data_IF_007238678771
#
_entry.id   IF_007238678771
#
_cell.length_a   1.000
_cell.length_b   1.000
_cell.length_c   1.000
_cell.angle_alpha   90.00
_cell.angle_beta   90.00
_cell.angle_gamma   90.00
#
_symmetry.space_group_name_H-M   'P 1'
#
loop_
_entity.id
_entity.type
_entity.pdbx_description
1 polymer ?
#
# COMPACT_ATOMS: atom_id res chain seq x y z
N UNK A 1 -26.26 -6.09 -10.80
CA UNK A 1 -25.22 -6.10 -11.73
C UNK A 1 -23.87 -6.62 -10.80
N UNK A 2 -23.07 -7.58 -10.29
CA UNK A 2 -21.98 -7.53 -10.12
C UNK A 2 -20.86 -6.17 -10.81
N UNK A 3 -20.45 -5.66 -9.50
CA UNK A 3 -19.51 -4.73 -9.95
C UNK A 3 -18.54 -5.54 -10.32
N UNK A 4 -17.65 -4.61 -11.35
CA UNK A 4 -16.23 -5.03 -12.61
C UNK A 4 -15.02 -4.57 -11.86
N UNK A 5 -13.84 -5.09 -11.48
CA UNK A 5 -12.61 -4.74 -10.93
C UNK A 5 -12.57 -3.18 -11.21
N UNK A 6 -12.60 -2.83 -12.72
CA UNK A 6 -13.04 -1.27 -13.37
C UNK A 6 -13.50 -0.54 -12.00
N UNK A 7 -15.04 -0.83 -11.96
CA UNK A 7 -15.58 0.22 -11.55
C UNK A 7 -15.30 0.31 -9.92
N UNK A 8 -13.77 0.08 -9.50
CA UNK A 8 -13.40 0.06 -8.49
C UNK A 8 -12.24 1.20 -8.57
N UNK A 9 -11.62 1.15 -9.44
CA UNK A 9 -10.40 2.07 -10.47
C UNK A 9 -10.51 3.62 -9.90
N UNK A 10 -10.14 4.37 -9.35
CA UNK A 10 -10.14 6.10 -9.40
C UNK A 10 -8.64 6.21 -10.29
N UNK A 11 -9.15 6.16 -11.43
CA UNK A 11 -8.27 6.78 -12.36
C UNK A 11 -7.17 7.56 -12.57
N UNK A 12 -8.19 9.06 -12.32
CA UNK A 12 -6.88 10.36 -12.00
C UNK A 12 -6.21 9.94 -10.82
N UNK A 13 -6.44 9.57 -9.79
CA UNK A 13 -5.57 9.54 -8.64
C UNK A 13 -4.36 8.41 -8.84
N UNK A 14 -4.63 7.40 -9.71
CA UNK A 14 -4.16 6.42 -10.25
C UNK A 14 -3.13 6.74 -11.47
N UNK A 15 -3.76 7.73 -12.60
CA UNK A 15 -2.51 8.22 -13.31
C UNK A 15 -1.78 9.34 -12.90
N UNK A 16 -1.99 9.94 -11.34
CA UNK A 16 -1.18 10.90 -10.71
C UNK A 16 0.01 10.08 -9.63
N UNK A 17 -0.52 9.00 -9.38
CA UNK A 17 0.41 7.91 -8.75
C UNK A 17 1.79 7.13 -10.21
N UNK A 18 0.97 7.47 -11.11
CA UNK A 18 2.22 6.53 -12.49
C UNK A 18 3.29 8.12 -12.81
N UNK A 19 2.79 9.15 -12.64
CA UNK A 19 3.35 9.98 -13.13
C UNK A 19 4.23 11.07 -11.65
N UNK A 20 3.89 10.36 -10.32
CA UNK A 20 4.82 10.38 -9.42
C UNK A 20 4.40 11.92 -8.84
N UNK A 21 2.60 12.31 -9.07
CA UNK A 21 2.56 13.62 -8.60
C UNK A 21 1.42 13.08 -7.65
N UNK A 22 1.05 11.84 -6.95
CA UNK A 22 0.23 11.55 -6.17
C UNK A 22 0.51 11.83 -4.52
N UNK A 23 0.32 12.70 -4.18
CA UNK A 23 0.53 13.00 -2.50
C UNK A 23 0.01 11.80 -1.76
N UNK A 24 -0.51 11.40 -1.89
CA UNK A 24 -1.76 9.80 -0.92
C UNK A 24 -1.75 8.68 -1.44
N UNK A 25 -0.63 7.89 -1.71
CA UNK A 25 -0.91 6.82 -2.51
C UNK A 25 -1.46 5.89 -1.31
N UNK A 26 -1.32 6.14 -0.28
CA UNK A 26 -2.53 4.97 0.01
C UNK A 26 -4.34 5.00 -0.08
N UNK A 27 -4.46 6.16 -1.04
CA UNK A 27 -5.64 6.13 -1.57
C UNK A 27 -6.01 5.23 -2.61
N UNK A 28 -4.83 4.60 -3.22
CA UNK A 28 -5.25 3.83 -4.53
C UNK A 28 -3.95 2.53 -4.44
N UNK A 29 -3.21 2.36 -3.13
CA UNK A 29 -2.39 1.47 -3.21
C UNK A 29 -2.84 0.49 -1.79
N UNK A 30 -2.61 -0.57 -1.66
CA UNK A 30 -3.47 -1.28 -0.24
C UNK A 30 -4.34 -2.17 -0.58
N UNK A 31 -4.96 -2.83 0.46
CA UNK A 31 -6.19 -3.42 0.60
C UNK A 31 -7.05 -2.42 1.19
N UNK A 32 -8.23 -2.51 0.61
CA UNK A 32 -9.52 -1.74 1.37
C UNK A 32 -10.74 -2.60 0.81
N UNK A 33 -11.48 -2.70 1.85
CA UNK A 33 -12.68 -3.29 1.94
C UNK A 33 -13.95 -2.42 0.95
N UNK A 34 -14.51 -3.13 0.53
CA UNK A 34 -14.91 -1.88 -0.79
C UNK A 34 -16.64 -2.89 -0.73
N UNK A 35 -16.65 -3.74 -0.18
CA UNK A 35 -18.23 -4.57 0.73
C UNK A 35 -18.08 -5.30 1.80
N UNK A 36 -19.18 -5.92 2.20
CA UNK A 36 -19.65 -6.98 3.35
C UNK A 36 -18.10 -8.29 3.07
N UNK A 37 -18.13 -8.48 1.85
CA UNK A 37 -17.62 -9.55 1.41
C UNK A 37 -16.12 -9.46 0.61
N UNK A 38 -16.02 -8.47 0.08
CA UNK A 38 -14.90 -8.26 -0.80
C UNK A 38 -13.90 -7.01 -0.01
N UNK A 39 -12.66 -7.71 -0.13
CA UNK A 39 -11.52 -6.57 -0.50
C UNK A 39 -10.75 -6.73 -1.57
N UNK A 40 -10.51 -5.21 -2.13
CA UNK A 40 -9.92 -5.41 -3.20
C UNK A 40 -8.51 -4.53 -2.55
N UNK A 41 -7.63 -5.32 -3.68
CA UNK A 41 -6.02 -5.35 -3.16
C UNK A 41 -5.46 -4.55 -4.51
N UNK A 42 -4.73 -3.83 -4.09
CA UNK A 42 -3.96 -2.99 -5.32
C UNK A 42 -2.69 -2.86 -4.81
N UNK A 43 -1.68 -3.11 -6.27
CA UNK A 43 -0.09 -2.54 -6.00
C UNK A 43 0.34 -1.87 -7.08
N UNK A 44 0.96 -1.14 -7.10
CA UNK A 44 2.32 -0.60 -8.19
C UNK A 44 3.51 -0.72 -8.55
N UNK A 45 3.62 -1.61 -9.56
CA UNK A 45 5.26 -2.72 -9.27
C UNK A 45 5.37 -2.72 -10.85
N UNK A 46 6.21 -1.63 -11.40
CA UNK A 46 6.63 -1.27 -12.58
C UNK A 46 7.36 -2.09 -13.59
N UNK A 47 8.38 -2.74 -12.86
CA UNK A 47 8.85 -4.09 -13.38
C UNK A 47 8.34 -5.47 -13.41
N UNK A 48 7.42 -5.63 -13.19
CA UNK A 48 6.55 -7.09 -12.73
C UNK A 48 6.01 -7.24 -13.52
N UNK A 49 6.06 -8.93 -14.05
CA UNK A 49 5.21 -9.22 -15.45
C UNK A 49 4.16 -10.07 -14.88
N UNK A 50 4.39 -10.06 -14.05
CA UNK A 50 2.94 -10.73 -12.79
C UNK A 50 2.67 -10.79 -11.46
N UNK A 51 1.58 -10.66 -10.85
CA UNK A 51 1.48 -10.70 -8.98
C UNK A 51 0.68 -11.65 -8.48
N UNK A 52 1.05 -12.39 -7.96
CA UNK A 52 0.24 -13.29 -6.91
C UNK A 52 -0.06 -12.95 -5.85
N UNK A 53 -1.63 -13.02 -5.28
CA UNK A 53 -1.81 -12.77 -3.51
C UNK A 53 -1.55 -13.67 -2.71
N UNK A 54 -0.84 -14.21 -1.62
CA UNK A 54 -0.70 -15.56 -0.94
C UNK A 54 -0.26 -15.11 0.27
N UNK A 55 -1.38 -15.54 0.92
CA UNK A 55 -1.37 -15.59 2.76
C UNK A 55 -2.17 -16.87 3.37
N UNK A 56 -1.60 -17.17 4.41
CA UNK A 56 -2.37 -17.92 5.22
C UNK A 56 -3.99 -18.07 5.64
N UNK A 57 -4.16 -16.56 5.43
CA UNK A 57 -5.94 -16.27 6.30
C UNK A 57 -6.39 -16.49 4.78
N UNK A 58 -6.21 -16.83 3.50
CA UNK A 58 -6.49 -17.21 1.66
C UNK A 58 -6.72 -18.14 1.62
N UNK A 59 -7.66 -19.12 1.23
CA UNK A 59 -8.13 -19.83 0.85
C UNK A 59 -7.26 -20.81 -0.55
N UNK A 60 -6.90 -19.62 -0.68
CA UNK A 60 -6.12 -20.01 -2.47
C UNK A 60 -5.17 -19.08 -2.75
N UNK A 61 -4.46 -18.91 -3.48
CA UNK A 61 -3.86 -18.13 -3.97
C UNK A 61 -4.46 -17.00 -5.65
N UNK A 62 -4.38 -15.69 -5.44
CA UNK A 62 -5.43 -14.83 -6.27
C UNK A 62 -4.72 -14.00 -7.47
N UNK A 63 -4.61 -14.62 -8.14
CA UNK A 63 -3.66 -13.73 -9.50
C UNK A 63 -4.28 -12.08 -9.88
N UNK A 64 -3.41 -11.36 -9.47
CA UNK A 64 -3.63 -10.09 -9.99
C UNK A 64 -4.03 -9.53 -11.16
N UNK A 65 -4.58 -8.64 -11.88
CA UNK A 65 -5.00 -8.40 -13.02
C UNK A 65 -3.90 -7.02 -13.39
N UNK A 66 -3.06 -6.95 -14.26
CA UNK A 66 -3.18 -6.10 -14.54
C UNK A 66 -3.42 -5.22 -15.02
N UNK A 67 -4.01 -3.63 -14.79
CA UNK A 67 -4.91 -2.82 -15.10
C UNK A 67 -4.27 -1.47 -15.60
N UNK A 68 -2.93 -1.70 -16.19
CA UNK A 68 -2.54 -0.61 -16.52
C UNK A 68 -0.56 -1.43 -17.34
N UNK A 69 -0.15 -0.76 -18.63
CA UNK A 69 1.23 -1.15 -18.93
C UNK A 69 2.03 -0.88 -17.77
N UNK A 70 1.92 0.50 -17.28
CA UNK A 70 3.10 1.19 -16.07
C UNK A 70 3.10 0.28 -15.14
N UNK A 71 2.24 -0.56 -14.66
CA UNK A 71 2.49 -1.85 -13.62
C UNK A 71 1.52 -1.99 -12.43
N UNK A 72 0.51 -1.24 -12.77
CA UNK A 72 -0.58 -0.81 -12.01
C UNK A 72 -1.62 -2.70 -11.72
N UNK A 73 -1.69 -3.16 -10.88
CA UNK A 73 -2.32 -3.96 -10.48
C UNK A 73 -3.25 -3.92 -9.47
N UNK A 74 -4.56 -4.74 -9.73
CA UNK A 74 -5.66 -5.12 -8.60
C UNK A 74 -6.36 -6.27 -9.02
N UNK A 75 -6.48 -6.63 -7.81
CA UNK A 75 -7.71 -8.25 -7.59
C UNK A 75 -8.87 -7.77 -6.25
N UNK A 76 -9.71 -8.18 -6.70
CA UNK A 76 -11.03 -8.36 -5.96
C UNK A 76 -10.81 -9.62 -5.25
N UNK A 77 -10.71 -9.81 -3.52
CA UNK A 77 -10.67 -11.26 -3.24
C UNK A 77 -11.85 -11.24 -2.30
N UNK A 78 -12.73 -12.41 -2.46
CA UNK A 78 -13.35 -12.79 -1.41
C UNK A 78 -13.54 -12.79 -0.05
N UNK A 79 -13.55 -11.79 0.51
CA UNK A 79 -13.17 -11.44 1.86
C UNK A 79 -14.30 -10.69 3.18
N UNK A 80 -14.49 -11.37 4.18
CA UNK A 80 -14.96 -10.22 5.29
C UNK A 80 -14.29 -9.34 5.47
N UNK A 81 -12.95 -9.27 5.73
CA UNK A 81 -11.95 -8.56 6.30
C UNK A 81 -10.77 -8.56 5.94
N UNK A 82 -10.13 -7.62 5.76
CA UNK A 82 -8.44 -7.49 5.37
C UNK A 82 -7.89 -8.89 5.85
N UNK A 83 -7.84 -9.68 4.76
CA UNK A 83 -6.57 -11.03 5.49
C UNK A 83 -5.39 -10.78 5.48
N UNK A 84 -4.57 -11.38 6.24
CA UNK A 84 -2.59 -11.43 6.36
C UNK A 84 -2.36 -12.16 4.60
N UNK A 85 -1.74 -11.13 3.98
CA UNK A 85 -0.93 -11.44 2.83
C UNK A 85 -0.04 -11.08 2.74
N UNK A 86 0.80 -11.70 1.36
CA UNK A 86 2.01 -11.16 0.91
C UNK A 86 1.86 -11.16 -0.75
N UNK A 87 2.71 -10.18 -1.36
CA UNK A 87 2.54 -10.27 -3.06
C UNK A 87 4.28 -11.81 -3.09
N UNK A 88 3.65 -12.15 -4.26
CA UNK A 88 4.76 -13.25 -4.98
C UNK A 88 4.63 -12.41 -6.21
N UNK A 89 5.91 -12.21 -6.60
CA UNK A 89 6.01 -10.92 -7.97
C UNK A 89 7.10 -11.77 -8.85
N UNK A 90 6.63 -12.29 -9.89
CA UNK A 90 7.28 -12.44 -11.16
C UNK A 90 7.79 -11.21 -12.23
N UNK A 91 9.15 -11.84 -12.05
CA UNK A 91 9.83 -11.03 -12.84
C UNK A 91 11.01 -11.30 -13.79
N UNK A 92 10.58 -11.63 -14.79
CA UNK A 92 11.29 -12.87 -15.74
C UNK A 92 11.35 -14.38 -15.33
N UNK A 93 12.02 -14.84 -14.77
CA UNK A 93 12.65 -15.92 -14.14
C UNK A 93 12.50 -16.00 -12.57
N UNK A 94 12.53 -14.81 -12.15
CA UNK A 94 12.90 -14.32 -10.59
C UNK A 94 11.67 -14.47 -10.11
N UNK A 95 11.59 -15.19 -8.65
CA UNK A 95 9.78 -15.10 -8.10
C UNK A 95 10.60 -14.44 -6.57
N UNK A 96 9.89 -13.37 -6.18
CA UNK A 96 10.36 -12.27 -5.19
C UNK A 96 9.09 -12.54 -4.17
N UNK A 97 8.84 -12.90 -2.91
CA UNK A 97 8.31 -12.73 -2.23
C UNK A 97 8.21 -11.11 -1.49
N UNK A 98 7.34 -10.42 -1.45
CA UNK A 98 7.45 -9.17 -0.68
C UNK A 98 5.93 -8.41 -0.23
N UNK A 99 6.35 -7.96 1.19
CA UNK A 99 5.50 -7.94 2.08
C UNK A 99 4.34 -6.25 1.80
N UNK A 100 3.35 -5.73 1.70
CA UNK A 100 3.01 -4.71 1.03
C UNK A 100 3.08 -3.80 2.09
N UNK A 101 3.68 -2.72 1.86
CA UNK A 101 3.76 -1.55 2.38
C UNK A 101 2.31 -1.14 2.83
N UNK A 102 1.49 -0.94 2.38
CA UNK A 102 0.03 -0.11 2.43
C UNK A 102 -0.74 -0.98 3.16
N UNK A 103 -0.72 -2.37 3.64
CA UNK A 103 -1.15 -3.14 4.31
C UNK A 103 -1.19 -2.99 5.81
N UNK A 104 -0.08 -2.16 6.16
CA UNK A 104 0.35 -1.55 7.84
C UNK A 104 -0.10 -0.01 7.61
N UNK A 105 -1.21 -0.16 8.61
CA UNK A 105 -1.60 1.15 9.13
C UNK A 105 -0.27 2.26 9.47
N UNK A 106 -0.79 3.56 9.34
CA UNK A 106 0.14 4.42 9.84
C UNK A 106 0.66 4.61 10.79
N UNK A 107 1.61 4.94 11.52
CA UNK A 107 1.73 5.38 13.11
C UNK A 107 1.29 6.92 13.10
N UNK A 108 1.46 7.43 12.38
CA UNK A 108 1.16 8.87 11.84
C UNK A 108 -0.31 8.89 11.82
N UNK A 109 -0.67 8.83 12.72
CA UNK A 109 -2.48 9.14 12.43
C UNK A 109 -3.34 10.79 12.50
N UNK A 110 -4.74 10.32 12.29
CA UNK A 110 -5.46 12.16 12.02
C UNK A 110 -5.09 12.53 13.24
N UNK A 111 -5.15 12.36 14.82
CA UNK A 111 -4.77 13.15 15.52
C UNK A 111 -3.31 13.33 15.82
N UNK A 112 -2.83 12.88 15.62
CA UNK A 112 -1.01 13.09 15.29
C UNK A 112 -1.16 14.52 13.96
N UNK A 113 -1.35 14.44 13.03
CA UNK A 113 -1.73 15.41 11.84
C UNK A 113 -2.22 16.37 12.20
N UNK A 114 -3.44 16.55 13.04
CA UNK A 114 -4.05 17.73 13.14
C UNK A 114 -3.62 18.52 14.42
N UNK A 115 -2.98 17.95 15.29
CA UNK A 115 -1.99 18.71 16.88
C UNK A 115 -1.08 18.77 16.19
N UNK A 116 0.49 18.31 14.90
CA UNK A 116 1.62 18.61 14.31
C UNK A 116 1.13 19.95 13.41
N UNK A 117 0.08 19.81 12.82
CA UNK A 117 -0.23 21.30 11.99
C UNK A 117 -0.36 22.33 12.52
N UNK A 118 -0.94 22.14 13.95
CA UNK A 118 -1.37 22.93 14.55
C UNK A 118 -0.41 23.74 15.62
N UNK A 119 0.76 22.41 15.11
CA UNK A 119 2.01 23.19 16.35
C UNK A 119 1.73 23.23 17.67
N UNK A 120 0.86 22.06 18.19
CA UNK A 120 1.06 21.62 19.81
C UNK A 120 1.38 20.33 19.50
N UNK A 121 1.80 19.15 18.53
CA UNK A 121 2.28 17.96 18.97
C UNK A 121 3.54 17.67 19.96
N UNK A 122 3.76 17.86 21.16
CA UNK A 122 4.57 17.97 22.17
C UNK A 122 5.72 16.62 21.79
N UNK A 123 4.99 15.53 21.44
CA UNK A 123 5.86 13.86 21.49
C UNK A 123 5.99 13.57 19.64
N UNK A 124 6.28 14.56 19.01
CA UNK A 124 6.56 13.92 17.44
C UNK A 124 7.56 14.01 17.00
N UNK A 125 8.70 14.03 18.26
CA UNK A 125 9.62 13.09 17.44
C UNK A 125 9.30 11.58 17.98
N UNK A 126 8.94 11.27 18.40
CA UNK A 126 8.11 9.08 18.83
C UNK A 126 7.60 8.70 17.39
N UNK A 127 7.50 9.76 16.42
CA UNK A 127 7.04 10.02 15.22
C UNK A 127 7.10 9.94 14.00
N UNK A 128 7.88 10.86 14.31
CA UNK A 128 8.84 11.34 13.25
C UNK A 128 10.50 11.23 13.12
N UNK A 129 11.15 10.83 12.01
CA UNK A 129 12.49 10.28 12.58
C UNK A 129 12.03 8.81 12.05
N UNK A 130 13.38 7.90 11.92
CA UNK A 130 14.33 6.58 12.33
C UNK A 130 13.56 5.80 13.57
N UNK A 131 12.59 4.86 13.50
CA UNK A 131 12.72 4.15 14.87
C UNK A 131 12.27 2.52 14.44
N UNK A 132 13.47 1.33 14.74
CA UNK A 132 13.45 0.34 14.86
C UNK A 132 11.95 -0.04 15.57
N UNK A 133 11.44 -1.37 14.94
CA UNK A 133 10.08 -1.72 15.74
C UNK A 133 9.62 -3.05 14.91
N UNK A 134 8.59 -3.65 15.43
CA UNK A 134 8.33 -4.69 15.01
C UNK A 134 6.52 -4.28 14.61
N UNK A 135 6.48 -4.40 13.56
CA UNK A 135 5.13 -4.41 13.31
C UNK A 135 4.01 -5.62 12.66
N UNK A 136 2.95 -6.09 13.39
CA UNK A 136 2.34 -7.63 12.88
C UNK A 136 3.40 -8.24 12.88
N UNK A 137 4.35 -8.42 13.49
CA UNK A 137 5.51 -10.27 13.44
C UNK A 137 6.67 -9.58 12.41
N UNK A 138 6.61 -7.97 11.80
CA UNK A 138 7.56 -7.77 10.97
C UNK A 138 8.63 -6.64 11.46
N UNK A 139 10.03 -7.43 11.60
CA UNK A 139 11.13 -6.56 12.32
C UNK A 139 11.77 -5.57 10.94
N UNK A 140 11.55 -4.43 11.22
CA UNK A 140 12.10 -3.36 10.49
C UNK A 140 12.70 -1.58 11.20
N UNK A 141 12.65 -0.94 10.20
CA UNK A 141 13.08 0.24 10.68
C UNK A 141 11.39 0.92 10.06
N UNK A 142 10.20 1.80 10.68
CA UNK A 142 9.92 2.40 10.52
C UNK A 142 10.48 4.38 10.41
N UNK A 143 10.29 4.79 9.06
CA UNK A 143 10.97 5.99 8.75
C UNK A 143 9.64 6.72 8.36
N UNK A 144 9.93 8.39 9.15
CA UNK A 144 8.73 9.54 8.49
C UNK A 144 9.06 10.39 8.72
N UNK A 145 8.97 11.29 7.67
CA UNK A 145 9.88 12.74 7.15
C UNK A 145 8.87 13.39 7.03
N UNK A 146 8.86 14.83 7.81
CA UNK A 146 8.46 15.85 6.77
C UNK A 146 8.78 16.72 6.36
N UNK A 147 8.76 16.78 5.33
CA UNK A 147 9.45 17.65 3.82
C UNK A 147 8.59 18.27 2.85
N UNK A 148 7.24 18.92 3.16
CA UNK A 148 6.53 19.78 2.22
C UNK A 148 6.68 20.64 1.20
N UNK A 149 8.03 20.93 0.86
CA UNK A 149 8.63 21.66 -0.31
C UNK A 149 9.82 20.35 -1.00
N UNK A 150 9.92 19.25 -0.34
CA UNK A 150 10.58 18.25 -1.30
C UNK A 150 10.06 17.83 -2.36
N UNK A 151 10.64 17.42 -3.78
CA UNK A 151 10.43 16.79 -5.10
C UNK A 151 10.57 15.12 -4.74
N UNK A 152 11.77 14.98 -3.93
CA UNK A 152 11.44 13.79 -3.56
C UNK A 152 12.20 13.04 -2.13
N UNK A 153 12.18 12.34 -1.76
CA UNK A 153 12.44 11.93 -0.11
C UNK A 153 13.20 10.16 -0.53
N UNK A 154 14.23 10.00 -0.25
CA UNK A 154 14.91 8.30 -0.08
C UNK A 154 15.63 8.36 1.51
N UNK A 155 15.74 6.94 1.70
CA UNK A 155 16.49 6.80 2.95
C UNK A 155 17.80 5.97 2.42
N UNK A 156 18.82 6.10 3.17
CA UNK A 156 20.13 5.87 2.22
C UNK A 156 20.87 5.16 3.44
N UNK A 157 21.17 4.10 3.54
CA UNK A 157 22.57 3.95 4.64
C UNK A 157 23.50 2.52 3.48
#
# INVERSE_FOLDING_TARGET
>A
MAKQLEDYMQWPEIEALMYAECGRPETVLGPKQVDKSHVLITAFEPETDSIVVSGEDLKKEYKMTKMDETGYFAVLIPAKKIPSYHFVLKQGKKKIKKTDAYAVDSLFDGVDMTQFSNGIHDTVYEKLGAHPMTIEGVKGTYFAVWAPEAKAVSVVG
#
